data_IF_069711000050
#
_entry.id   IF_069711000050
#
_cell.length_a   1.000
_cell.length_b   1.000
_cell.length_c   1.000
_cell.angle_alpha   90.00
_cell.angle_beta   90.00
_cell.angle_gamma   90.00
#
_symmetry.space_group_name_H-M   'P 1'
#
loop_
_entity.id
_entity.type
_entity.pdbx_description
1 polymer ?
#
# COMPACT_ATOMS: atom_id res chain seq x y z
N UNK A 1 -33.21 -5.83 6.88
CA UNK A 1 -32.14 -6.55 7.81
C UNK A 1 -31.29 -5.61 7.65
N UNK A 2 -30.55 -5.40 8.80
CA UNK A 2 -29.48 -4.90 8.99
C UNK A 2 -27.95 -5.83 9.77
N UNK A 3 -26.83 -5.57 8.67
CA UNK A 3 -25.75 -6.24 8.77
C UNK A 3 -24.84 -5.70 10.31
N UNK A 4 -24.64 -7.40 10.98
CA UNK A 4 -23.87 -6.20 12.07
C UNK A 4 -22.94 -5.44 11.80
N UNK A 5 -22.05 -4.47 12.53
CA UNK A 5 -21.20 -3.14 11.81
C UNK A 5 -19.76 -3.87 12.30
N UNK A 6 -19.19 -5.33 12.86
CA UNK A 6 -18.12 -5.93 12.29
C UNK A 6 -18.58 -6.67 11.32
N UNK A 7 -19.46 -7.49 11.20
CA UNK A 7 -19.52 -8.25 9.47
C UNK A 7 -19.69 -7.32 8.41
N UNK A 8 -19.89 -6.24 8.51
CA UNK A 8 -19.68 -5.00 7.49
C UNK A 8 -18.37 -4.56 7.42
N UNK A 9 -17.76 -4.92 8.23
CA UNK A 9 -16.82 -4.24 8.38
C UNK A 9 -15.06 -4.85 7.62
N UNK A 10 -16.05 -6.38 8.11
CA UNK A 10 -14.92 -7.30 7.59
C UNK A 10 -15.05 -7.38 5.87
N UNK A 11 -16.60 -7.08 5.77
CA UNK A 11 -16.75 -7.12 4.12
C UNK A 11 -16.15 -6.16 3.48
N UNK A 12 -15.92 -4.82 3.96
CA UNK A 12 -15.73 -3.94 3.74
C UNK A 12 -14.05 -4.23 3.05
N UNK A 13 -13.27 -4.44 4.25
CA UNK A 13 -12.06 -4.96 4.24
C UNK A 13 -11.60 -6.03 2.93
N UNK A 14 -12.63 -7.08 3.25
CA UNK A 14 -12.13 -7.93 2.14
C UNK A 14 -12.24 -7.21 0.69
N UNK A 15 -12.98 -6.42 0.30
CA UNK A 15 -13.30 -5.32 -1.01
C UNK A 15 -12.14 -4.46 -1.19
N UNK A 16 -11.63 -3.88 -0.35
CA UNK A 16 -10.12 -3.25 0.13
C UNK A 16 -9.28 -4.13 -0.79
N UNK A 17 -9.31 -5.02 0.18
CA UNK A 17 -7.90 -6.15 -0.32
C UNK A 17 -8.18 -6.94 -2.03
N UNK A 18 -9.00 -6.79 -2.11
CA UNK A 18 -9.17 -7.44 -3.69
C UNK A 18 -8.93 -5.74 -4.39
N UNK A 19 -9.31 -4.90 -4.56
CA UNK A 19 -9.19 -3.53 -5.58
C UNK A 19 -8.20 -2.59 -4.84
N UNK A 20 -7.10 -2.99 -3.90
CA UNK A 20 -6.26 -1.64 -3.45
C UNK A 20 -5.56 -1.53 -4.45
N UNK A 21 -5.21 -2.22 -5.53
CA UNK A 21 -4.10 -1.76 -6.48
C UNK A 21 -4.80 -1.00 -7.66
N UNK A 22 -6.32 -0.56 -8.03
CA UNK A 22 -7.72 0.08 -8.35
C UNK A 22 -7.48 1.39 -8.14
N UNK A 23 -7.97 2.51 -8.56
CA UNK A 23 -8.04 3.71 -7.92
C UNK A 23 -9.53 3.73 -7.69
N UNK A 24 -9.49 3.28 -6.69
CA UNK A 24 -11.09 3.39 -6.04
C UNK A 24 -10.87 4.35 -4.74
N UNK A 25 -12.24 4.82 -4.66
CA UNK A 25 -12.47 6.00 -3.48
C UNK A 25 -13.71 5.76 -2.26
N UNK A 26 -13.70 6.48 -1.46
CA UNK A 26 -14.33 5.84 -0.54
C UNK A 26 -15.54 5.80 -0.62
N UNK A 27 -16.25 6.87 -1.60
CA UNK A 27 -17.61 6.98 -2.08
C UNK A 27 -18.08 5.71 -2.85
N UNK A 28 -17.27 5.20 -4.06
CA UNK A 28 -16.70 3.98 -5.10
C UNK A 28 -17.54 2.95 -4.02
N UNK A 29 -16.95 2.69 -2.98
CA UNK A 29 -16.63 1.46 -1.93
C UNK A 29 -18.23 1.35 -1.48
N UNK A 30 -18.33 2.71 -0.90
CA UNK A 30 -19.65 3.16 -0.27
C UNK A 30 -20.97 2.56 -1.01
N UNK A 31 -20.78 2.86 -2.65
CA UNK A 31 -21.98 2.64 -3.03
C UNK A 31 -22.11 1.21 -4.10
N UNK A 32 -21.16 0.45 -4.10
CA UNK A 32 -21.09 -0.48 -4.02
C UNK A 32 -21.58 -2.07 -2.83
N UNK A 33 -21.03 -1.15 -1.91
CA UNK A 33 -21.82 -2.02 -0.68
C UNK A 33 -22.58 -1.95 -0.06
N UNK A 34 -23.83 -0.49 -0.90
CA UNK A 34 -24.97 -0.02 -0.34
C UNK A 34 -25.22 0.46 1.02
N UNK A 35 -24.12 1.36 1.20
CA UNK A 35 -24.37 2.04 2.35
C UNK A 35 -23.25 3.56 2.44
N UNK A 36 -23.82 4.43 3.31
CA UNK A 36 -23.40 5.52 3.66
C UNK A 36 -21.87 5.48 3.64
N UNK A 37 -20.79 6.51 3.35
CA UNK A 37 -19.83 6.67 3.38
C UNK A 37 -19.31 7.27 4.86
N UNK A 38 -20.47 7.64 5.87
CA UNK A 38 -19.78 7.93 6.66
C UNK A 38 -20.28 6.46 7.76
N UNK A 39 -21.03 5.91 7.49
CA UNK A 39 -21.06 4.71 8.35
C UNK A 39 -20.13 3.73 8.03
N UNK A 40 -20.06 3.25 6.38
CA UNK A 40 -18.71 2.09 5.99
C UNK A 40 -17.01 2.84 7.03
N UNK A 41 -17.43 4.34 6.86
CA UNK A 41 -15.86 4.77 7.45
C UNK A 41 -15.82 4.41 9.18
N UNK A 42 -17.29 4.84 10.05
CA UNK A 42 -16.98 4.80 11.50
C UNK A 42 -17.15 3.28 11.23
N UNK A 43 -17.70 2.11 11.01
CA UNK A 43 -17.15 0.71 11.55
C UNK A 43 -16.14 0.15 11.06
N UNK A 44 -15.63 0.48 9.96
CA UNK A 44 -14.41 -0.35 9.59
C UNK A 44 -13.20 0.42 10.43
N UNK A 45 -13.40 1.76 10.90
CA UNK A 45 -11.98 2.31 11.93
C UNK A 45 -12.39 1.20 13.13
N UNK A 46 -13.67 1.61 13.80
CA UNK A 46 -14.09 0.62 14.88
C UNK A 46 -13.54 -0.51 15.17
N UNK A 47 -13.60 -1.45 14.23
CA UNK A 47 -13.09 -2.81 13.95
C UNK A 47 -11.99 -3.14 13.58
N UNK A 48 -10.90 -2.16 12.72
CA UNK A 48 -9.69 -2.34 12.50
C UNK A 48 -8.59 -1.15 13.01
N UNK A 49 -9.00 -0.18 13.55
CA UNK A 49 -7.96 0.87 13.99
C UNK A 49 -8.03 2.13 13.29
N UNK A 50 -8.29 2.19 12.08
CA UNK A 50 -7.66 2.95 10.81
C UNK A 50 -8.44 3.31 10.00
N UNK A 51 -8.58 4.76 9.42
CA UNK A 51 -9.70 4.56 8.38
C UNK A 51 -9.56 3.94 6.74
N UNK A 52 -10.83 3.61 6.50
CA UNK A 52 -10.26 2.92 5.19
C UNK A 52 -9.34 2.64 4.43
N UNK A 53 -9.73 4.34 4.07
CA UNK A 53 -8.54 4.93 2.39
C UNK A 53 -6.96 4.81 3.34
N UNK A 54 -6.99 5.02 4.49
CA UNK A 54 -5.85 4.47 5.09
C UNK A 54 -4.93 3.29 4.85
N UNK A 55 -5.95 2.72 5.49
CA UNK A 55 -5.89 1.13 4.88
C UNK A 55 -5.32 0.65 3.68
N UNK A 56 -5.99 1.54 2.52
CA UNK A 56 -5.55 1.34 1.32
C UNK A 56 -4.65 1.61 0.67
N UNK A 57 -4.11 2.46 1.34
CA UNK A 57 -2.32 3.17 1.14
C UNK A 57 -2.17 2.21 1.83
N UNK A 58 -1.77 1.97 3.00
CA UNK A 58 -1.10 1.22 3.57
C UNK A 58 -0.63 0.17 2.88
N UNK A 59 -1.78 -0.42 2.52
CA UNK A 59 -1.63 -1.93 1.71
C UNK A 59 -0.72 -1.66 0.44
N UNK A 60 -0.78 -0.48 -0.29
CA UNK A 60 -0.36 -0.17 -1.81
C UNK A 60 1.36 0.26 -1.32
N UNK A 61 1.88 0.86 -0.22
CA UNK A 61 3.08 1.21 0.11
C UNK A 61 3.81 -0.18 0.19
N UNK A 62 2.87 -1.09 0.90
CA UNK A 62 3.42 -2.38 1.14
C UNK A 62 4.30 -2.88 -0.24
N UNK A 63 3.67 -2.64 -1.08
CA UNK A 63 3.38 -3.68 -2.10
C UNK A 63 4.14 -2.93 -2.83
N UNK A 64 4.09 -1.51 -2.60
CA UNK A 64 5.68 -1.14 -3.66
C UNK A 64 6.92 -0.96 -3.31
N UNK A 65 7.28 -1.16 -1.30
CA UNK A 65 8.02 -1.89 -1.42
C UNK A 65 8.70 -3.06 -1.98
N UNK A 66 7.71 -4.02 -2.25
CA UNK A 66 7.77 -5.24 -2.40
C UNK A 66 8.95 -4.88 -4.05
N UNK A 67 7.83 -4.09 -4.69
CA UNK A 67 8.31 -3.67 -6.23
C UNK A 67 9.78 -3.09 -6.26
N UNK A 68 10.11 -2.27 -5.22
CA UNK A 68 11.40 -1.46 -5.41
C UNK A 68 12.29 -2.34 -4.50
N UNK A 69 12.33 -3.79 -3.67
CA UNK A 69 13.35 -4.32 -3.61
C UNK A 69 13.51 -5.76 -4.56
N UNK A 70 12.61 -5.77 -5.22
CA UNK A 70 12.67 -6.89 -6.27
C UNK A 70 12.91 -7.16 -7.62
N UNK A 71 12.45 -5.33 -8.21
CA UNK A 71 12.55 -5.14 -9.49
C UNK A 71 13.20 -4.08 -9.92
N UNK A 72 13.41 -3.86 -11.13
CA UNK A 72 13.63 -2.66 -11.47
C UNK A 72 12.84 -2.02 -12.27
N UNK A 73 11.60 -2.43 -12.31
CA UNK A 73 10.37 -1.53 -12.61
C UNK A 73 10.16 -0.25 -11.72
N UNK A 74 9.95 0.82 -13.30
CA UNK A 74 10.30 2.54 -12.87
C UNK A 74 9.19 2.52 -11.93
N UNK A 75 9.57 3.87 -11.12
CA UNK A 75 8.83 3.83 -9.96
C UNK A 75 7.28 4.79 -10.46
N UNK A 76 7.75 5.61 -11.76
CA UNK A 76 5.88 5.87 -12.06
C UNK A 76 4.94 4.53 -12.75
N UNK A 77 5.67 3.84 -13.11
CA UNK A 77 4.63 2.50 -13.55
C UNK A 77 4.66 1.51 -12.20
N UNK A 78 5.11 1.46 -11.24
CA UNK A 78 4.75 1.15 -10.06
C UNK A 78 3.48 2.21 -9.41
N UNK A 79 3.72 3.03 -9.32
CA UNK A 79 2.56 3.92 -9.14
C UNK A 79 1.30 3.45 -9.60
N UNK A 80 1.44 3.70 -10.66
CA UNK A 80 0.47 3.42 -12.09
C UNK A 80 -0.46 2.02 -11.02
N UNK A 81 0.82 1.39 -11.44
CA UNK A 81 0.25 -0.49 -11.29
C UNK A 81 -0.78 -0.38 -9.71
N UNK A 82 -0.54 0.43 -8.97
CA UNK A 82 -1.31 0.68 -7.76
C UNK A 82 -2.32 1.43 -7.55
N UNK A 83 -2.59 1.97 -8.38
CA UNK A 83 -3.67 2.92 -8.77
C UNK A 83 -3.53 4.08 -8.39
N UNK A 84 -2.04 4.34 -7.76
CA UNK A 84 -2.09 6.12 -7.96
C UNK A 84 -1.89 6.91 -9.68
N UNK A 85 -2.87 8.18 -9.07
CA UNK A 85 -3.04 8.53 -10.27
C UNK A 85 -1.98 9.71 -10.52
N UNK A 86 -1.18 9.59 -9.81
CA UNK A 86 0.04 10.88 -9.94
C UNK A 86 1.31 10.33 -8.81
N UNK A 87 2.40 10.78 -9.78
CA UNK A 87 4.06 10.01 -9.07
C UNK A 87 4.11 10.76 -7.90
N UNK A 88 3.69 12.20 -8.00
CA UNK A 88 4.33 13.12 -6.83
C UNK A 88 2.99 12.51 -5.81
N UNK A 89 1.85 12.53 -5.62
CA UNK A 89 1.25 12.30 -4.67
C UNK A 89 1.96 10.66 -4.46
N UNK A 90 2.11 10.02 -5.13
CA UNK A 90 2.59 8.52 -4.49
C UNK A 90 3.69 8.59 -4.08
N UNK A 91 4.75 9.18 -4.40
CA UNK A 91 6.11 9.59 -4.02
C UNK A 91 5.82 10.54 -2.38
N UNK A 92 4.77 11.34 -1.96
CA UNK A 92 4.68 12.12 -1.39
C UNK A 92 4.23 10.72 -0.01
N UNK A 93 3.10 10.30 -0.67
CA UNK A 93 2.37 8.84 0.37
C UNK A 93 3.75 8.13 0.96
N UNK A 94 4.54 7.54 0.05
CA UNK A 94 6.11 6.87 0.38
C UNK A 94 6.35 7.28 1.42
N UNK A 95 7.24 8.68 1.07
CA UNK A 95 7.96 9.57 2.52
C UNK A 95 7.03 9.31 3.71
N UNK A 96 5.94 10.01 3.79
CA UNK A 96 5.29 9.86 4.42
C UNK A 96 5.32 8.51 5.38
N UNK A 97 4.53 6.98 5.24
CA UNK A 97 4.35 6.23 5.29
C UNK A 97 6.03 5.56 5.96
N UNK A 98 7.16 5.23 5.11
CA UNK A 98 7.71 4.66 5.28
C UNK A 98 9.32 5.86 5.59
N UNK A 99 9.01 7.24 5.74
CA UNK A 99 10.58 8.02 6.35
C UNK A 99 11.04 8.06 5.09
N UNK A 100 10.81 7.33 3.66
CA UNK A 100 12.09 7.90 2.59
C UNK A 100 11.31 8.14 1.53
N UNK A 101 11.56 8.83 0.42
CA UNK A 101 11.54 8.56 -1.04
C UNK A 101 11.38 7.14 -1.82
N UNK A 102 10.44 6.98 -2.46
CA UNK A 102 10.79 5.22 -3.20
C UNK A 102 12.33 4.97 -4.21
N UNK A 103 12.50 6.43 -4.57
CA UNK A 103 14.19 5.92 -5.56
C UNK A 103 15.26 5.64 -4.23
N UNK A 104 14.83 6.95 -3.23
CA UNK A 104 16.02 6.92 -1.82
C UNK A 104 16.03 5.21 -1.25
N UNK A 105 14.35 4.53 -1.36
CA UNK A 105 14.30 3.19 -0.89
C UNK A 105 15.05 2.35 -1.32
N UNK A 106 14.75 2.79 -2.73
CA UNK A 106 15.63 1.49 -3.55
C UNK A 106 16.58 1.31 -3.83
N UNK A 107 17.40 2.72 -3.63
CA UNK A 107 19.10 2.57 -3.70
C UNK A 107 19.33 2.21 -2.12
N UNK A 108 18.89 2.48 -1.30
CA UNK A 108 19.37 1.84 -0.17
C UNK A 108 19.68 0.47 0.06
N UNK A 109 18.76 0.36 -0.54
CA UNK A 109 18.18 -1.60 -0.53
C UNK A 109 18.97 -2.32 -1.68
N UNK A 110 19.51 -1.50 -2.28
CA UNK A 110 20.49 -2.41 -3.42
C UNK A 110 21.89 -1.88 -2.88
N UNK A 111 21.91 -1.29 -2.32
CA UNK A 111 23.54 -1.15 -1.81
C UNK A 111 23.62 -1.77 -0.66
N UNK A 112 22.64 -1.93 0.19
CA UNK A 112 22.79 -2.88 1.22
C UNK A 112 23.24 -4.51 0.70
N UNK A 113 22.45 -5.22 -0.40
CA UNK A 113 22.18 -6.15 -0.65
C UNK A 113 23.85 -6.51 -1.60
N UNK A 114 23.85 -4.92 -2.76
CA UNK A 114 25.40 -5.31 -3.02
C UNK A 114 26.59 -5.93 -2.10
N UNK A 115 26.26 -4.92 -1.36
CA UNK A 115 27.43 -4.88 0.33
C UNK A 115 27.15 -6.00 0.53
N UNK A 116 26.61 -6.77 0.86
CA UNK A 116 26.25 -8.10 1.79
C UNK A 116 26.73 -9.58 0.31
N UNK A 117 26.92 -9.04 -0.70
CA UNK A 117 27.10 -9.88 -1.81
C UNK A 117 28.54 -9.80 -1.89
N UNK A 118 29.04 -8.65 -1.85
CA UNK A 118 30.35 -8.41 -1.68
C UNK A 118 31.34 -9.30 -0.56
N UNK A 119 30.72 -8.78 0.65
CA UNK A 119 31.41 -9.49 1.85
C UNK A 119 31.42 -11.06 1.78
N UNK A 120 30.01 -11.71 1.34
CA UNK A 120 29.96 -13.28 0.99
C UNK A 120 31.09 -13.43 -0.03
N UNK A 121 31.43 -12.90 -1.10
CA UNK A 121 32.25 -13.47 -1.95
C UNK A 121 33.69 -13.51 -1.51
N UNK A 122 34.10 -12.63 -0.50
CA UNK A 122 35.07 -12.25 -0.08
C UNK A 122 35.31 -13.46 0.42
N UNK A 123 34.62 -13.58 1.35
CA UNK A 123 34.50 -14.70 2.13
C UNK A 123 35.12 -16.22 1.95
N UNK A 124 34.36 -16.54 0.75
CA UNK A 124 34.17 -17.68 -0.20
C UNK A 124 35.68 -17.22 -0.53
N UNK A 125 35.64 -15.96 -1.02
CA UNK A 125 37.62 -16.15 -2.04
C UNK A 125 39.07 -16.69 -0.71
N UNK A 126 38.49 -16.40 0.65
CA UNK A 126 39.82 -16.14 1.25
C UNK A 126 39.57 -17.29 1.89
#
# INVERSE_FOLDING_TARGET
QREMPSVLAHRVRRYLDAHHCEPITLRMVAERLRVSEYYLAHVFKQEFGVPPMQYVMKRRIGEAQGFLMNTSIPIAEIADTLGSSSICHFNAMFKKYTGTPPGKFRQSFKQSITHSEKGKSEEKES
#
